data_IF_105608215488
#
_entry.id   IF_105608215488
#
_cell.length_a   1.000
_cell.length_b   1.000
_cell.length_c   1.000
_cell.angle_alpha   90.00
_cell.angle_beta   90.00
_cell.angle_gamma   90.00
#
_symmetry.space_group_name_H-M   'P 1'
#
loop_
_entity.id
_entity.type
_entity.pdbx_description
1 polymer ?
#
# COMPACT_ATOMS: atom_id res chain seq x y z
N UNK A 1 -27.29 63.95 -5.91
CA UNK A 1 -27.76 64.72 -6.95
C UNK A 1 -28.38 66.18 -7.04
N UNK A 2 -27.25 67.28 -7.67
CA UNK A 2 -27.27 67.72 -8.81
C UNK A 2 -26.28 66.50 -9.39
N UNK A 3 -26.26 66.50 -10.68
CA UNK A 3 -26.39 66.76 -12.20
C UNK A 3 -25.43 67.63 -12.65
N UNK A 4 -24.50 67.65 -13.29
CA UNK A 4 -24.38 67.82 -14.78
C UNK A 4 -23.35 69.21 -14.86
N UNK A 5 -22.20 69.10 -15.42
CA UNK A 5 -22.45 68.65 -17.16
C UNK A 5 -21.19 68.90 -17.79
N UNK A 6 -20.77 68.32 -18.93
CA UNK A 6 -19.44 67.50 -19.52
C UNK A 6 -19.10 68.46 -20.86
N UNK A 7 -18.05 68.50 -20.99
CA UNK A 7 -17.00 68.65 -22.12
C UNK A 7 -16.61 70.22 -22.57
N UNK A 8 -15.43 70.24 -23.04
CA UNK A 8 -14.78 70.98 -24.43
C UNK A 8 -13.24 71.24 -24.32
N UNK A 9 -12.31 70.73 -24.97
CA UNK A 9 -12.75 69.92 -26.21
C UNK A 9 -11.03 69.81 -26.94
N UNK A 10 -10.80 68.59 -27.72
CA UNK A 10 -9.91 68.42 -28.84
C UNK A 10 -8.68 69.35 -29.02
N UNK A 11 -7.34 68.66 -28.88
CA UNK A 11 -6.74 67.19 -30.12
C UNK A 11 -6.05 67.81 -31.29
N UNK A 12 -5.27 67.56 -31.94
CA UNK A 12 -4.04 66.47 -31.76
C UNK A 12 -2.58 67.11 -31.93
N UNK A 13 -1.68 66.27 -32.16
CA UNK A 13 -0.96 65.64 -32.85
C UNK A 13 0.51 65.37 -32.45
N UNK A 14 1.17 64.73 -32.50
CA UNK A 14 1.50 63.08 -33.02
C UNK A 14 2.94 62.67 -32.87
N UNK A 15 2.50 60.93 -32.77
CA UNK A 15 3.79 59.86 -32.96
C UNK A 15 4.71 60.09 -31.97
N UNK A 16 5.37 59.09 -31.57
CA UNK A 16 5.62 57.67 -31.84
C UNK A 16 5.79 57.01 -30.96
N UNK A 17 4.61 56.09 -30.26
CA UNK A 17 4.85 54.11 -30.90
C UNK A 17 6.31 53.51 -30.10
N UNK A 18 6.01 52.84 -29.30
CA UNK A 18 7.03 51.75 -28.62
C UNK A 18 7.47 51.57 -26.88
N UNK A 19 6.33 50.94 -26.48
CA UNK A 19 6.10 49.22 -26.03
C UNK A 19 6.94 48.61 -25.71
N UNK A 20 7.50 48.39 -24.13
CA UNK A 20 7.51 47.35 -23.42
C UNK A 20 7.26 47.02 -22.12
N UNK A 21 5.74 46.90 -21.29
CA UNK A 21 5.06 46.23 -20.74
C UNK A 21 6.25 45.64 -19.47
N UNK A 22 5.94 45.96 -18.44
CA UNK A 22 6.24 45.43 -16.59
C UNK A 22 5.07 44.81 -16.40
N UNK A 23 4.55 43.55 -16.70
CA UNK A 23 3.78 42.76 -16.11
C UNK A 23 4.32 41.95 -15.14
N UNK A 24 4.41 42.34 -13.91
CA UNK A 24 5.43 41.00 -12.66
C UNK A 24 3.44 40.76 -12.11
N UNK A 25 4.02 39.62 -12.89
CA UNK A 25 2.97 38.35 -12.88
C UNK A 25 3.69 37.28 -11.55
N UNK A 26 3.37 37.55 -10.47
CA UNK A 26 4.03 37.37 -9.18
C UNK A 26 3.60 35.62 -9.20
N UNK A 27 3.31 34.76 -9.90
CA UNK A 27 3.67 33.32 -9.95
C UNK A 27 4.43 32.42 -9.08
N UNK A 28 4.14 31.64 -8.09
CA UNK A 28 5.27 30.40 -7.98
C UNK A 28 5.72 30.44 -6.42
N UNK A 29 4.26 29.48 -5.67
CA UNK A 29 5.23 28.38 -4.85
C UNK A 29 3.96 28.17 -4.17
N UNK A 30 3.18 27.15 -4.84
CA UNK A 30 2.54 26.01 -4.37
C UNK A 30 3.88 24.99 -3.92
N UNK A 31 3.84 24.49 -3.02
CA UNK A 31 4.56 23.97 -2.29
C UNK A 31 3.34 22.29 -2.35
N UNK A 32 4.14 21.65 -3.72
CA UNK A 32 3.47 20.20 -3.81
C UNK A 32 3.99 19.50 -2.88
N UNK A 33 3.62 19.07 -1.34
CA UNK A 33 4.32 18.45 -0.79
C UNK A 33 4.45 17.10 -1.39
N UNK A 34 5.91 16.49 -1.62
CA UNK A 34 5.82 15.42 -2.40
C UNK A 34 6.02 14.25 -0.85
N UNK A 35 4.87 13.45 -1.23
CA UNK A 35 4.04 12.77 -0.41
C UNK A 35 5.06 11.78 -0.87
N UNK A 36 6.05 11.34 0.35
CA UNK A 36 7.02 9.93 -0.61
C UNK A 36 6.36 9.40 0.14
N UNK A 37 6.23 8.35 -0.94
CA UNK A 37 5.05 6.70 -0.62
C UNK A 37 5.92 6.19 0.43
N UNK A 38 5.46 5.48 1.26
CA UNK A 38 6.11 4.61 1.88
C UNK A 38 6.72 3.56 1.63
N UNK A 39 7.73 3.61 1.81
CA UNK A 39 8.55 2.53 1.19
C UNK A 39 8.10 1.23 1.82
N UNK A 40 8.41 0.35 0.86
CA UNK A 40 7.76 -1.55 1.54
C UNK A 40 8.85 -1.78 2.74
N UNK A 41 9.32 -2.44 3.29
CA UNK A 41 10.19 -2.77 5.00
C UNK A 41 9.87 -4.64 4.35
N UNK A 42 11.25 -4.90 4.45
CA UNK A 42 11.15 -6.53 4.40
C UNK A 42 10.81 -7.12 6.12
N UNK A 43 10.26 -8.02 5.81
CA UNK A 43 9.96 -8.74 7.15
C UNK A 43 10.88 -8.96 8.06
N UNK A 44 12.43 -8.87 8.13
CA UNK A 44 13.27 -8.83 9.14
C UNK A 44 13.67 -7.69 9.58
N UNK A 45 13.22 -6.05 9.17
CA UNK A 45 13.42 -4.90 9.46
C UNK A 45 12.37 -4.36 9.89
N UNK A 46 11.04 -5.24 9.64
CA UNK A 46 9.87 -4.44 9.82
C UNK A 46 9.61 -4.00 11.26
N UNK A 47 8.73 -3.12 11.94
CA UNK A 47 7.84 -3.47 13.24
C UNK A 47 6.48 -2.57 12.92
N UNK A 48 5.56 -3.02 13.99
CA UNK A 48 4.22 -1.91 14.01
C UNK A 48 4.70 -0.96 13.32
N UNK A 49 3.40 -0.81 12.10
CA UNK A 49 3.21 0.30 11.41
C UNK A 49 3.56 0.58 10.23
N UNK A 50 4.50 -0.41 10.11
CA UNK A 50 5.30 -0.72 8.50
C UNK A 50 4.63 -1.07 7.66
N UNK A 51 4.68 -0.40 6.21
CA UNK A 51 4.54 -1.05 4.92
C UNK A 51 4.98 -2.45 4.54
N UNK A 52 4.12 -3.35 4.46
CA UNK A 52 5.10 -4.72 4.06
C UNK A 52 4.57 -5.53 2.76
N UNK A 53 3.68 -4.46 1.91
CA UNK A 53 3.29 -4.80 0.96
C UNK A 53 2.53 -3.67 0.03
N UNK A 54 2.71 -2.89 -1.30
CA UNK A 54 2.20 -2.20 -2.11
C UNK A 54 2.24 -2.80 -3.42
N UNK A 55 0.79 -3.25 -4.16
CA UNK A 55 0.37 -3.58 -5.65
C UNK A 55 -0.78 -3.49 -5.56
N UNK A 56 -0.94 -3.36 -7.26
CA UNK A 56 -2.71 -3.08 -7.20
C UNK A 56 -3.05 -2.01 -6.44
N UNK A 57 -2.51 -0.64 -6.11
CA UNK A 57 -3.42 0.04 -5.12
C UNK A 57 -3.69 -0.98 -3.58
N UNK A 58 -3.53 -1.61 -3.26
CA UNK A 58 -3.71 -2.17 -1.72
C UNK A 58 -2.24 -2.19 -1.12
N UNK A 59 -2.25 -1.93 0.22
CA UNK A 59 -1.34 -1.82 1.16
C UNK A 59 -1.48 -2.72 2.24
N UNK A 60 -0.66 -3.38 2.21
CA UNK A 60 -0.45 -4.12 3.59
C UNK A 60 0.49 -3.86 4.65
N UNK A 61 -0.29 -3.62 6.07
CA UNK A 61 0.76 -2.85 6.65
C UNK A 61 0.87 -3.80 8.20
N UNK A 62 2.02 -3.65 8.88
CA UNK A 62 1.79 -4.49 9.80
C UNK A 62 1.48 -3.91 11.36
N UNK A 63 0.65 -4.91 11.74
CA UNK A 63 -0.05 -4.45 12.71
C UNK A 63 0.72 -4.82 14.43
N UNK A 64 0.79 -6.34 14.15
CA UNK A 64 1.92 -6.82 15.19
C UNK A 64 2.58 -7.86 14.53
N UNK A 65 3.42 -7.98 15.43
CA UNK A 65 4.84 -8.10 14.89
C UNK A 65 4.50 -9.93 14.65
N UNK A 66 5.10 -10.89 13.79
CA UNK A 66 5.12 -12.16 14.35
C UNK A 66 6.01 -12.69 15.32
N UNK A 67 5.48 -13.80 15.49
CA UNK A 67 6.37 -14.68 16.17
C UNK A 67 7.21 -16.30 15.85
N UNK A 68 8.82 -15.56 15.34
CA UNK A 68 9.48 -17.02 14.74
C UNK A 68 8.78 -17.98 15.46
N UNK A 69 8.89 -18.71 14.53
CA UNK A 69 8.89 -20.52 15.19
C UNK A 69 9.30 -21.59 14.56
N UNK A 70 9.32 -22.60 14.64
CA UNK A 70 9.59 -24.20 13.63
C UNK A 70 8.82 -24.52 12.41
N UNK A 71 8.81 -24.56 11.38
CA UNK A 71 9.99 -25.07 10.83
C UNK A 71 9.99 -24.12 10.08
N UNK A 72 10.60 -22.66 9.87
CA UNK A 72 10.69 -21.45 9.02
C UNK A 72 9.57 -20.45 8.84
N UNK A 73 8.83 -20.71 10.42
CA UNK A 73 7.44 -20.31 10.51
C UNK A 73 7.44 -19.16 11.00
N UNK A 74 6.72 -18.10 10.85
CA UNK A 74 5.98 -16.85 10.87
C UNK A 74 4.40 -16.82 11.25
N UNK A 75 4.33 -16.81 12.61
CA UNK A 75 3.16 -16.77 13.57
C UNK A 75 2.46 -15.59 14.20
N UNK A 76 1.12 -15.83 13.78
CA UNK A 76 0.49 -14.63 14.28
C UNK A 76 0.71 -13.35 14.45
N UNK A 77 1.04 -12.88 13.16
CA UNK A 77 1.03 -11.41 12.96
C UNK A 77 -0.01 -10.92 12.48
N UNK A 78 -0.28 -10.08 12.65
CA UNK A 78 -1.53 -8.80 12.38
C UNK A 78 -1.17 -7.93 11.46
N UNK A 79 -1.83 -8.14 10.41
CA UNK A 79 -1.75 -7.28 9.01
C UNK A 79 -3.10 -6.10 8.88
N UNK A 80 -2.87 -5.35 8.61
CA UNK A 80 -3.93 -4.71 7.82
C UNK A 80 -4.12 -4.36 6.33
N UNK A 81 -4.99 -5.00 5.61
CA UNK A 81 -4.93 -4.73 4.44
C UNK A 81 -5.96 -3.92 3.79
N UNK A 82 -5.55 -2.83 3.45
CA UNK A 82 -6.40 -1.37 2.74
C UNK A 82 -6.34 -2.03 1.20
N UNK A 83 -8.05 -1.92 0.62
CA UNK A 83 -7.92 -1.76 -1.06
C UNK A 83 -8.24 -0.66 -1.58
N UNK A 84 -7.89 -0.35 -2.56
CA UNK A 84 -8.31 0.22 -3.61
C UNK A 84 -7.27 1.94 -3.17
N UNK A 85 -7.63 2.57 -4.00
CA UNK A 85 -6.72 4.43 -4.27
C UNK A 85 -7.16 5.26 -2.64
N UNK A 86 -7.84 5.18 -1.42
CA UNK A 86 -7.97 5.97 -0.50
C UNK A 86 -8.40 5.42 0.99
N UNK A 87 -8.70 5.97 1.52
CA UNK A 87 -9.19 5.83 3.38
C UNK A 87 -10.20 4.77 3.28
N UNK A 88 -9.86 3.69 2.85
CA UNK A 88 -11.21 2.16 2.80
C UNK A 88 -10.60 1.82 4.43
N UNK A 89 -11.68 1.29 4.65
CA UNK A 89 -11.74 0.52 5.87
C UNK A 89 -10.90 -0.63 6.01
N UNK A 90 -10.02 -0.43 6.06
CA UNK A 90 -8.70 -1.75 6.69
C UNK A 90 -9.12 -2.61 6.96
N UNK A 91 -9.17 -3.84 6.79
CA UNK A 91 -9.49 -5.46 7.25
C UNK A 91 -8.31 -6.12 7.97
N UNK A 92 -8.25 -6.25 8.69
CA UNK A 92 -7.38 -7.06 9.73
C UNK A 92 -7.39 -8.86 9.41
N UNK A 93 -6.17 -8.97 9.83
CA UNK A 93 -5.82 -11.00 9.47
C UNK A 93 -4.78 -11.12 10.74
N UNK A 94 -5.10 -12.26 11.24
CA UNK A 94 -4.39 -12.25 12.17
C UNK A 94 -3.24 -13.57 11.15
N UNK A 95 -2.41 -13.65 10.71
CA UNK A 95 -1.84 -14.17 9.34
C UNK A 95 -0.28 -15.18 9.85
N UNK A 96 -0.60 -15.81 9.37
CA UNK A 96 0.86 -17.51 9.44
C UNK A 96 1.34 -17.67 8.29
N UNK A 97 2.57 -17.50 8.04
CA UNK A 97 3.07 -18.26 6.82
C UNK A 97 4.06 -19.34 7.64
N UNK A 98 3.98 -20.54 6.53
CA UNK A 98 5.33 -21.61 6.91
C UNK A 98 6.02 -21.81 5.37
N UNK A 99 7.27 -21.44 5.78
CA UNK A 99 7.94 -21.31 4.47
C UNK A 99 9.06 -22.32 4.25
N UNK A 100 8.67 -23.14 3.12
CA UNK A 100 9.28 -23.80 3.07
C UNK A 100 10.67 -23.83 2.11
N UNK A 101 11.48 -24.93 2.27
CA UNK A 101 13.35 -24.52 1.41
C UNK A 101 12.95 -25.74 0.39
N UNK A 102 12.74 -25.76 -0.71
CA UNK A 102 12.62 -26.11 -1.77
C UNK A 102 14.64 -27.23 -2.26
N UNK A 103 13.77 -28.69 -2.51
CA UNK A 103 14.62 -29.64 -2.57
C UNK A 103 15.48 -29.89 -1.36
N UNK A 104 14.64 -29.69 -0.07
CA UNK A 104 14.94 -30.15 1.23
C UNK A 104 14.08 -31.24 1.42
N UNK A 105 15.09 -32.41 2.20
CA UNK A 105 14.12 -33.77 2.75
C UNK A 105 13.61 -33.44 3.89
N UNK A 106 11.96 -33.90 3.70
CA UNK A 106 11.13 -33.60 5.18
C UNK A 106 10.39 -32.56 4.99
N UNK A 107 10.63 -31.24 3.99
CA UNK A 107 9.91 -29.87 3.48
C UNK A 107 8.74 -30.27 2.00
N UNK A 108 8.14 -29.20 2.82
CA UNK A 108 6.84 -29.65 1.52
C UNK A 108 7.55 -29.06 0.74
N UNK A 109 6.97 -29.18 -0.71
CA UNK A 109 6.66 -28.28 -2.30
C UNK A 109 6.43 -27.31 -2.51
N UNK A 110 5.61 -26.58 -1.08
CA UNK A 110 4.96 -24.99 -1.41
C UNK A 110 4.93 -24.29 0.02
N UNK A 111 5.33 -23.38 0.09
CA UNK A 111 5.06 -22.17 1.07
C UNK A 111 3.46 -22.57 1.39
N UNK A 112 3.07 -21.88 2.31
CA UNK A 112 2.01 -21.90 2.83
C UNK A 112 1.49 -20.87 3.79
N UNK A 113 0.29 -19.80 3.43
CA UNK A 113 0.21 -18.80 4.22
C UNK A 113 -1.43 -19.15 4.22
N UNK A 114 -2.01 -18.30 5.51
CA UNK A 114 -3.18 -18.66 5.67
C UNK A 114 -3.26 -17.16 6.83
N UNK A 115 -5.07 -16.84 6.78
CA UNK A 115 -5.05 -15.80 7.87
C UNK A 115 -6.57 -15.72 8.27
N UNK A 116 -6.95 -15.36 9.46
CA UNK A 116 -8.35 -15.34 9.63
C UNK A 116 -8.88 -13.39 10.16
N UNK A 117 -10.07 -13.52 9.63
CA UNK A 117 -10.06 -12.34 9.47
C UNK A 117 -10.47 -11.68 11.11
N UNK A 118 -9.92 -10.79 11.32
CA UNK A 118 -10.72 -10.31 13.21
C UNK A 118 -10.85 -8.80 12.81
N UNK A 119 -11.80 -8.54 13.87
CA UNK A 119 -12.03 -7.60 14.24
C UNK A 119 -11.63 -6.74 15.62
N UNK A 120 -11.12 -7.14 16.41
CA UNK A 120 -10.15 -6.59 17.44
C UNK A 120 -8.89 -7.75 17.69
N UNK A 121 -7.72 -7.05 17.76
CA UNK A 121 -6.49 -7.43 17.96
C UNK A 121 -6.56 -8.21 19.28
N UNK A 122 -7.50 -7.89 20.22
CA UNK A 122 -7.45 -8.89 21.40
C UNK A 122 -8.27 -10.15 21.10
N UNK A 123 -9.47 -10.24 20.04
CA UNK A 123 -10.11 -11.37 19.94
C UNK A 123 -8.93 -12.86 19.99
N UNK A 124 -10.18 -13.70 20.77
CA UNK A 124 -9.46 -14.98 20.80
C UNK A 124 -9.75 -16.04 19.51
N UNK A 125 -8.78 -16.50 19.07
CA UNK A 125 -9.35 -16.98 17.60
C UNK A 125 -9.61 -18.07 18.06
N UNK A 126 -10.97 -18.69 17.70
CA UNK A 126 -11.58 -20.38 18.56
C UNK A 126 -11.59 -20.94 17.24
N UNK A 127 -10.94 -21.98 17.35
CA UNK A 127 -11.02 -23.28 16.07
C UNK A 127 -12.25 -24.11 16.17
N UNK A 128 -12.66 -23.96 14.94
CA UNK A 128 -12.36 -24.16 13.20
C UNK A 128 -12.58 -22.70 12.67
N UNK A 129 -11.89 -21.69 12.54
CA UNK A 129 -12.14 -20.32 12.18
C UNK A 129 -13.11 -20.83 10.69
N UNK A 130 -14.33 -20.57 10.02
CA UNK A 130 -15.17 -20.85 9.61
C UNK A 130 -14.52 -19.94 7.77
N UNK A 131 -13.98 -18.43 8.41
CA UNK A 131 -13.42 -17.56 7.36
C UNK A 131 -12.13 -17.31 7.26
N UNK A 132 -11.43 -18.68 7.73
CA UNK A 132 -10.15 -18.63 7.14
C UNK A 132 -9.74 -18.90 5.79
N UNK A 133 -9.13 -17.85 5.29
CA UNK A 133 -8.02 -17.77 4.11
C UNK A 133 -6.66 -18.50 4.15
N UNK A 134 -6.43 -19.65 2.82
CA UNK A 134 -5.22 -20.42 2.91
C UNK A 134 -4.74 -20.52 1.51
N UNK A 135 -3.62 -19.97 1.53
CA UNK A 135 -2.96 -20.35 0.12
C UNK A 135 -1.59 -21.24 -0.07
N UNK A 136 -1.30 -22.39 -0.53
CA UNK A 136 -0.21 -22.98 -1.14
C UNK A 136 0.30 -22.62 -2.22
N UNK A 137 1.52 -21.91 -2.40
CA UNK A 137 2.14 -21.54 -3.06
C UNK A 137 3.10 -22.71 -3.77
N UNK A 138 2.71 -23.76 -4.87
CA UNK A 138 3.99 -24.68 -5.15
C UNK A 138 5.17 -24.18 -5.86
N UNK A 139 6.07 -24.67 -5.60
CA UNK A 139 7.40 -24.57 -6.15
C UNK A 139 7.65 -24.70 -7.59
N UNK A 140 6.11 -25.49 -8.27
CA UNK A 140 6.02 -25.48 -9.56
C UNK A 140 5.01 -24.22 -10.34
N UNK A 141 5.08 -23.92 -9.92
CA UNK A 141 3.87 -22.56 -9.66
C UNK A 141 2.37 -22.52 -9.77
N UNK A 142 1.85 -23.51 -9.33
CA UNK A 142 0.83 -23.89 -9.13
C UNK A 142 0.00 -23.29 -7.76
N UNK A 143 -1.34 -22.21 -7.32
CA UNK A 143 -1.64 -22.30 -5.84
C UNK A 143 -2.67 -22.59 -5.77
N UNK A 144 -2.73 -23.17 -4.78
CA UNK A 144 -3.84 -23.78 -4.10
C UNK A 144 -4.70 -23.29 -3.11
N UNK A 145 -6.05 -22.76 -3.13
CA UNK A 145 -6.36 -21.54 -2.45
C UNK A 145 -7.70 -22.55 -1.46
N UNK A 146 -7.94 -21.94 -0.48
CA UNK A 146 -8.78 -22.80 0.28
C UNK A 146 -9.48 -21.58 1.12
N UNK A 147 -11.32 -21.43 1.62
CA UNK A 147 -11.95 -20.32 2.09
C UNK A 147 -12.01 -19.35 0.96
N UNK A 148 -12.70 -18.70 1.56
CA UNK A 148 -13.32 -16.96 0.82
C UNK A 148 -12.27 -16.01 0.61
N UNK A 149 -11.21 -16.17 0.38
CA UNK A 149 -10.30 -14.34 -0.02
C UNK A 149 -10.55 -14.36 -1.87
N UNK A 150 -10.79 -13.21 -2.54
CA UNK A 150 -10.52 -12.89 -3.36
C UNK A 150 -9.24 -13.31 -4.19
N UNK A 151 -8.67 -13.62 -5.14
CA UNK A 151 -8.14 -13.78 -5.23
C UNK A 151 -7.01 -12.27 -5.37
N UNK A 152 -6.06 -12.15 -4.59
CA UNK A 152 -5.91 -10.97 -4.21
C UNK A 152 -4.26 -11.09 -4.28
N UNK A 153 -3.75 -9.82 -5.48
CA UNK A 153 -2.09 -10.04 -5.44
C UNK A 153 -0.93 -9.79 -4.22
N UNK A 154 -1.93 -9.14 -3.91
CA UNK A 154 -1.30 -8.95 -1.98
C UNK A 154 -0.88 -10.18 -1.49
N UNK A 155 -1.72 -10.98 -1.77
CA UNK A 155 -1.23 -12.47 -0.82
C UNK A 155 -0.21 -12.87 -1.11
N UNK A 156 -0.17 -12.95 -2.55
CA UNK A 156 1.54 -13.46 -3.37
C UNK A 156 3.01 -12.57 -2.62
N UNK A 157 2.43 -10.93 -3.18
CA UNK A 157 3.46 -10.32 -2.66
C UNK A 157 3.80 -10.50 -1.19
N UNK A 158 2.90 -10.53 -0.39
CA UNK A 158 3.16 -10.60 1.47
C UNK A 158 3.41 -12.23 1.22
N UNK A 159 3.27 -13.06 0.56
CA UNK A 159 4.51 -14.58 0.97
C UNK A 159 5.71 -14.08 0.71
N UNK A 160 6.24 -13.81 -0.81
CA UNK A 160 7.08 -12.85 -1.05
C UNK A 160 8.21 -12.41 -0.04
N UNK A 161 7.24 -11.61 0.76
CA UNK A 161 7.94 -10.69 1.65
C UNK A 161 8.42 -11.50 2.90
N UNK A 162 7.43 -12.55 3.38
CA UNK A 162 7.19 -13.46 4.94
C UNK A 162 8.46 -14.60 4.04
N UNK A 163 8.23 -15.36 3.25
CA UNK A 163 9.26 -16.41 3.09
C UNK A 163 10.77 -16.17 2.19
N UNK A 164 10.60 -15.43 1.23
CA UNK A 164 11.50 -15.07 0.71
C UNK A 164 12.56 -13.77 1.13
N UNK A 165 12.04 -13.25 2.20
CA UNK A 165 12.49 -12.58 3.35
C UNK A 165 12.74 -10.59 2.29
N UNK A 166 11.80 -10.43 1.90
CA UNK A 166 11.87 -9.49 0.92
C UNK A 166 12.69 -9.20 -0.67
N UNK A 167 12.96 -10.38 -0.77
CA UNK A 167 13.64 -10.93 -2.19
C UNK A 167 12.25 -11.00 -3.34
N UNK A 168 11.67 -9.69 -3.45
CA UNK A 168 10.78 -9.39 -4.36
C UNK A 168 11.65 -9.48 -6.04
N UNK A 169 11.60 -11.14 -6.53
CA UNK A 169 11.91 -11.45 -7.43
C UNK A 169 10.81 -11.05 -8.52
N UNK A 170 10.56 -9.97 -8.74
CA UNK A 170 9.72 -8.85 -9.82
C UNK A 170 10.37 -9.06 -11.51
N UNK A 171 11.18 -9.99 -11.84
CA UNK A 171 11.07 -10.21 -13.12
C UNK A 171 11.11 -11.50 -14.15
#
# INVERSE_FOLDING_TARGET
MPLSDAVGGLVPRKHLAGLLAGFLAGTGLAFAGCRATPKEVAIQDAKPGDLLVEVDGSRVELVRAFTPGIANGLHKGVVKVTSGAGDGKGQLYETTAICSVKGEPGWQSYDNIYGDPISDLNAKVTFPVKNRWQFLFHFDGRTDQVGKLDPSVWVVRLKDNLCRKGDFDDT
#
